data_IF_603313338264
#
_entry.id   IF_603313338264
#
_cell.length_a   1.000
_cell.length_b   1.000
_cell.length_c   1.000
_cell.angle_alpha   90.00
_cell.angle_beta   90.00
_cell.angle_gamma   90.00
#
_symmetry.space_group_name_H-M   'P 1'
#
loop_
_entity.id
_entity.type
_entity.pdbx_description
1 polymer ?
#
# COMPACT_ATOMS: atom_id res chain seq x y z
N UNK A 1 -10.71 7.18 11.62
CA UNK A 1 -10.05 8.37 10.78
C UNK A 1 -8.62 7.01 10.53
N UNK A 2 -8.59 6.46 8.83
CA UNK A 2 -8.06 5.92 8.59
C UNK A 2 -6.36 5.81 8.88
N UNK A 3 -6.05 4.18 9.30
CA UNK A 3 -4.88 4.13 10.56
C UNK A 3 -3.64 4.16 9.83
N UNK A 4 -2.82 5.27 9.37
CA UNK A 4 -1.67 5.09 8.16
C UNK A 4 -0.45 4.36 8.66
N UNK A 5 -0.33 4.25 10.23
CA UNK A 5 0.49 3.89 10.95
C UNK A 5 0.72 2.50 10.34
N UNK A 6 -0.24 1.48 9.76
CA UNK A 6 -0.42 0.14 9.44
C UNK A 6 0.03 0.05 8.34
N UNK A 7 -0.01 1.00 7.28
CA UNK A 7 0.78 0.83 6.23
C UNK A 7 2.46 1.45 6.14
N UNK A 8 2.60 2.15 6.84
CA UNK A 8 3.83 2.76 6.95
C UNK A 8 4.50 1.50 7.79
N UNK A 9 4.22 0.65 8.78
CA UNK A 9 5.02 -0.39 9.24
C UNK A 9 5.09 -1.61 7.97
N UNK A 10 4.76 -1.22 6.52
CA UNK A 10 4.98 -2.63 5.54
C UNK A 10 6.38 -2.10 5.05
N UNK A 11 7.37 -3.24 4.71
CA UNK A 11 8.60 -3.09 3.78
C UNK A 11 8.45 -2.43 2.78
N UNK A 12 8.94 -1.38 2.36
CA UNK A 12 9.06 -0.59 0.94
C UNK A 12 8.50 -0.90 -0.09
N UNK A 13 9.00 -2.52 -0.29
CA UNK A 13 7.88 -3.31 -1.71
C UNK A 13 6.21 -3.60 -1.39
N UNK A 14 6.02 -3.84 0.30
CA UNK A 14 4.72 -4.28 0.68
C UNK A 14 4.05 -2.71 0.23
N UNK A 15 4.42 -1.80 0.91
CA UNK A 15 3.63 -0.26 0.70
C UNK A 15 3.87 -0.20 -0.87
N UNK A 16 4.36 -0.65 -1.46
CA UNK A 16 4.30 -0.16 -3.25
C UNK A 16 2.90 -1.29 -3.37
N UNK A 17 2.86 -2.49 -3.50
CA UNK A 17 2.32 -3.71 -3.25
C UNK A 17 0.72 -3.27 -3.03
N UNK A 18 0.43 -2.38 -2.06
CA UNK A 18 -0.98 -2.21 -1.25
C UNK A 18 -0.89 -1.05 -2.01
N UNK A 19 -0.44 -0.03 -2.74
CA UNK A 19 -0.42 0.92 -3.10
C UNK A 19 -1.05 0.68 -4.39
N UNK A 20 -0.93 -0.27 -5.31
CA UNK A 20 -1.03 -0.41 -6.31
C UNK A 20 -2.24 -1.40 -6.24
N UNK A 21 -2.51 -2.04 -5.48
CA UNK A 21 -4.13 -2.92 -5.52
C UNK A 21 -4.92 -1.93 -4.90
N UNK A 22 -5.07 -0.98 -4.27
CA UNK A 22 -5.74 0.10 -3.47
C UNK A 22 -6.03 0.99 -4.66
N UNK A 23 -5.61 1.55 -5.53
CA UNK A 23 -5.16 2.18 -6.75
C UNK A 23 -6.33 1.55 -8.17
N UNK A 24 -5.93 0.30 -8.35
CA UNK A 24 -6.50 -0.13 -8.98
C UNK A 24 -7.75 -0.62 -8.96
N UNK A 25 -8.36 -1.46 -7.51
CA UNK A 25 -9.30 -2.00 -7.34
C UNK A 25 -9.91 -1.19 -5.60
N UNK A 26 -9.42 -0.43 -5.48
CA UNK A 26 -10.14 0.45 -4.20
C UNK A 26 -10.58 -0.56 -2.83
N UNK A 27 -11.72 -0.74 -2.59
CA UNK A 27 -12.30 -1.50 -1.77
C UNK A 27 -11.65 -3.21 -1.50
N UNK A 28 -11.79 -3.62 -3.48
CA UNK A 28 -11.57 -5.02 -3.39
C UNK A 28 -10.38 -5.37 -2.66
N UNK A 29 -8.93 -4.39 -3.31
CA UNK A 29 -7.61 -4.32 -2.95
C UNK A 29 -7.22 -5.73 -1.96
N UNK A 30 -7.97 -5.73 -0.81
CA UNK A 30 -7.69 -6.69 0.12
C UNK A 30 -7.76 -8.19 -0.15
N UNK A 31 -8.90 -8.34 -1.18
CA UNK A 31 -9.31 -9.54 -1.57
C UNK A 31 -7.56 -10.32 -2.43
N UNK A 32 -6.95 -9.57 -3.08
CA UNK A 32 -6.03 -9.85 -4.05
C UNK A 32 -4.85 -10.19 -2.96
N UNK A 33 -4.26 -9.18 -2.14
CA UNK A 33 -3.69 -9.07 -1.14
C UNK A 33 -3.51 -10.37 0.02
N UNK A 34 -5.05 -11.02 -0.05
CA UNK A 34 -4.95 -12.42 0.86
C UNK A 34 -3.97 -13.12 0.53
N UNK A 35 -3.97 -13.41 -0.69
CA UNK A 35 -2.78 -14.29 -1.31
C UNK A 35 -1.08 -14.99 -0.85
N UNK A 36 -0.97 -13.62 -0.10
CA UNK A 36 0.21 -13.89 0.11
C UNK A 36 -0.04 -14.76 2.18
N UNK A 37 0.25 -15.89 2.06
CA UNK A 37 -0.27 -16.20 3.71
C UNK A 37 0.12 -16.19 4.75
N UNK A 38 1.65 -15.23 4.45
CA UNK A 38 2.56 -14.95 5.46
C UNK A 38 2.04 -13.89 6.16
N UNK A 39 2.04 -12.71 4.97
CA UNK A 39 1.49 -10.81 4.94
C UNK A 39 0.58 -10.84 5.02
N UNK A 40 -0.63 -11.79 4.45
CA UNK A 40 -1.93 -11.18 4.15
C UNK A 40 -2.47 -10.08 5.64
N UNK A 41 -2.71 -10.70 6.42
CA UNK A 41 -3.28 -10.05 7.90
C UNK A 41 -2.73 -8.46 7.44
N UNK A 42 -1.31 -8.39 7.58
CA UNK A 42 -0.85 -7.15 7.54
C UNK A 42 -1.16 -6.09 6.31
N UNK A 43 -1.01 -6.88 5.28
CA UNK A 43 -1.73 -6.47 3.75
C UNK A 43 -3.02 -6.09 3.63
N UNK A 44 -3.92 -6.70 3.88
CA UNK A 44 -5.34 -6.73 4.06
C UNK A 44 -5.79 -5.57 4.68
N UNK A 45 -5.53 -5.24 6.19
CA UNK A 45 -5.67 -4.35 7.18
C UNK A 45 -5.32 -3.14 6.64
N UNK A 46 -4.03 -2.95 6.46
CA UNK A 46 -3.95 -1.68 5.59
C UNK A 46 -4.19 -1.14 4.52
N UNK A 47 -4.53 -1.95 3.40
CA UNK A 47 -5.41 -2.11 1.89
C UNK A 47 -6.91 -1.69 2.94
N UNK A 48 -7.64 -2.11 3.56
CA UNK A 48 -8.94 -1.50 4.03
C UNK A 48 -8.26 -0.19 4.82
N UNK A 49 -7.52 0.18 5.10
CA UNK A 49 -7.65 1.61 5.98
C UNK A 49 -7.43 2.89 4.94
N UNK A 50 -6.42 2.57 3.58
CA UNK A 50 -6.62 2.96 2.67
C UNK A 50 -7.86 3.27 1.99
N UNK A 51 -8.91 2.09 1.67
CA UNK A 51 -9.80 2.08 0.62
C UNK A 51 -10.80 2.67 1.35
N UNK A 52 -11.00 2.95 2.86
CA UNK A 52 -12.32 3.61 3.69
C UNK A 52 -12.20 5.10 3.23
N UNK A 53 -11.05 5.54 3.29
CA UNK A 53 -10.70 7.04 2.54
C UNK A 53 -11.73 7.66 1.19
N UNK A 54 -12.46 8.68 1.14
CA UNK A 54 -13.56 9.16 -0.24
C UNK A 54 -11.78 8.94 -1.39
N UNK A 55 -12.93 8.58 -2.68
CA UNK A 55 -12.08 8.79 -3.82
C UNK A 55 -10.88 10.10 -3.82
N UNK A 56 -11.48 10.96 -3.80
CA UNK A 56 -10.86 12.09 -3.75
C UNK A 56 -9.74 12.41 -3.30
N UNK A 57 -9.56 11.67 -1.97
CA UNK A 57 -8.57 11.95 -1.10
C UNK A 57 -7.18 10.39 -1.10
N UNK A 58 -8.47 9.82 -1.63
CA UNK A 58 -7.51 8.45 -1.63
C UNK A 58 -6.51 7.90 -2.58
N UNK A 59 -6.82 8.76 -3.65
CA UNK A 59 -6.11 8.70 -5.34
C UNK A 59 -4.83 9.44 -5.05
N UNK A 60 -5.21 10.61 -5.12
CA UNK A 60 -3.94 11.49 -4.83
C UNK A 60 -2.70 11.01 -4.01
N UNK A 61 -3.32 10.70 -2.65
CA UNK A 61 -2.71 10.01 -1.54
C UNK A 61 -1.43 8.41 -2.03
N UNK A 62 -2.45 7.39 -2.39
CA UNK A 62 -1.80 6.50 -2.57
C UNK A 62 -1.19 6.98 -3.79
N UNK A 63 -1.42 7.26 -4.79
CA UNK A 63 -0.59 7.80 -5.95
C UNK A 63 1.07 7.78 -5.33
N UNK A 64 0.43 9.40 -4.34
CA UNK A 64 1.95 9.67 -3.54
C UNK A 64 2.87 8.58 -2.92
N UNK A 65 1.99 8.03 -2.31
CA UNK A 65 3.06 6.84 -1.53
C UNK A 65 3.28 5.74 -2.14
N UNK A 66 3.28 5.74 -3.73
CA UNK A 66 3.77 4.37 -4.39
C UNK A 66 4.87 5.54 -4.82
N UNK A 67 4.66 6.45 -5.08
CA UNK A 67 6.00 7.09 -6.02
C UNK A 67 7.06 6.54 -4.79
N UNK A 68 6.91 7.03 -3.55
CA UNK A 68 7.76 7.35 -2.73
C UNK A 68 8.57 5.93 -2.21
N UNK A 69 7.60 4.63 -2.77
CA UNK A 69 7.92 3.60 -2.18
C UNK A 69 8.97 2.67 -3.46
N UNK A 70 8.74 3.37 -4.81
CA UNK A 70 9.28 3.45 -5.69
C UNK A 70 10.99 4.07 -6.01
N UNK A 71 10.87 5.04 -5.43
CA UNK A 71 12.26 6.04 -4.72
C UNK A 71 12.91 5.31 -4.32
N UNK A 72 12.40 4.86 -2.93
CA UNK A 72 13.13 4.24 -2.12
C UNK A 72 13.27 2.37 -2.42
N UNK A 73 12.93 2.10 -3.05
CA UNK A 73 13.58 0.63 -3.80
C UNK A 73 14.65 0.97 -4.85
N UNK A 74 14.63 2.06 -5.60
CA UNK A 74 15.96 2.19 -6.52
C UNK A 74 16.94 2.57 -5.99
N UNK A 75 16.75 3.50 -4.47
CA UNK A 75 17.92 3.90 -4.14
C UNK A 75 18.72 3.02 -3.04
N UNK A 76 17.76 1.42 -3.14
CA UNK A 76 18.86 0.52 -2.37
C UNK A 76 19.30 -0.31 -3.67
N UNK A 77 19.41 0.22 -5.06
CA UNK A 77 20.37 -0.90 -6.11
C UNK A 77 21.19 -0.09 -6.65
N UNK A 78 21.53 1.68 -5.89
CA UNK A 78 23.08 1.88 -5.99
C UNK A 78 23.98 2.16 -4.72
N UNK A 79 23.78 1.12 -4.50
CA UNK A 79 25.05 0.69 -2.82
C UNK A 79 25.49 -0.69 -2.73
N UNK A 80 25.68 -1.42 -3.94
CA UNK A 80 25.92 -2.65 -3.52
C UNK A 80 27.40 -2.82 -5.10
#
# INVERSE_FOLDING_TARGET
MPDLTRFRALSVRERAIVAIAVLLDGHDAAQYLAGDKARAAALCRAAKDLAELSPELRLPLVGTLLRESVAQSSDSTSGS
#
